data_IF_832555922607
#
_entry.id   IF_832555922607
#
_cell.length_a   1.000
_cell.length_b   1.000
_cell.length_c   1.000
_cell.angle_alpha   90.00
_cell.angle_beta   90.00
_cell.angle_gamma   90.00
#
_symmetry.space_group_name_H-M   'P 1'
#
loop_
_entity.id
_entity.type
_entity.pdbx_description
1 polymer ?
#
# COMPACT_ATOMS: atom_id res chain seq x y z
N UNK A 1 -5.54 -5.06 7.96
CA UNK A 1 -6.19 -3.97 8.48
C UNK A 1 -5.77 -2.68 7.95
N UNK A 2 -6.64 -2.11 7.98
CA UNK A 2 -5.95 -0.41 7.01
C UNK A 2 -5.29 0.18 8.64
N UNK A 3 -4.03 0.94 7.61
CA UNK A 3 -3.34 2.13 8.64
C UNK A 3 -4.22 3.25 8.52
N UNK A 4 -5.77 3.63 7.79
CA UNK A 4 -6.65 4.50 8.30
C UNK A 4 -6.99 5.06 9.74
N UNK A 5 -7.32 5.54 10.50
CA UNK A 5 -7.71 5.38 11.80
C UNK A 5 -8.26 7.06 12.42
N UNK A 6 -8.93 6.63 13.10
CA UNK A 6 -9.68 8.08 13.71
C UNK A 6 -9.02 8.39 14.91
N UNK A 7 -8.58 9.40 15.40
CA UNK A 7 -7.39 9.85 16.77
C UNK A 7 -8.46 11.66 17.20
N UNK A 8 -9.34 11.77 18.18
CA UNK A 8 -9.75 12.94 18.50
C UNK A 8 -10.42 13.50 17.43
N UNK A 9 -11.60 12.20 16.63
CA UNK A 9 -11.94 13.08 15.22
C UNK A 9 -11.87 13.29 14.36
N UNK A 10 -10.35 13.37 14.63
CA UNK A 10 -9.53 13.59 13.14
C UNK A 10 -8.94 12.06 12.19
N UNK A 11 -9.10 12.49 10.84
CA UNK A 11 -8.63 11.13 10.29
C UNK A 11 -7.23 11.12 9.97
N UNK A 12 -6.93 10.25 10.65
CA UNK A 12 -5.17 9.79 9.75
C UNK A 12 -4.91 8.59 8.82
N UNK A 13 -4.00 8.94 8.31
CA UNK A 13 -3.50 7.55 7.42
C UNK A 13 -1.97 7.40 7.95
N UNK A 14 -1.72 6.78 8.69
CA UNK A 14 -0.69 6.60 9.28
C UNK A 14 -0.83 7.54 10.52
N UNK A 15 0.50 8.29 10.65
CA UNK A 15 0.62 9.37 11.50
C UNK A 15 0.64 10.63 10.64
N UNK A 16 -0.08 10.51 9.46
CA UNK A 16 -0.33 11.83 8.72
C UNK A 16 -1.41 12.16 8.96
N UNK A 17 -2.20 13.66 9.26
CA UNK A 17 -3.83 13.98 9.04
C UNK A 17 -4.11 14.49 7.61
N UNK A 18 -5.37 13.84 7.32
CA UNK A 18 -5.52 13.67 6.11
C UNK A 18 -6.34 15.19 5.49
N UNK A 19 -6.62 15.82 6.60
CA UNK A 19 -7.20 16.85 6.43
C UNK A 19 -5.85 18.02 6.06
N UNK A 20 -4.84 18.09 6.25
CA UNK A 20 -3.77 18.97 6.02
C UNK A 20 -2.91 18.03 4.66
N UNK A 21 -3.16 17.34 4.28
CA UNK A 21 -2.89 16.66 2.93
C UNK A 21 -4.11 17.13 1.77
N UNK A 22 -4.98 17.12 2.05
CA UNK A 22 -6.21 18.10 1.23
C UNK A 22 -6.12 19.14 0.81
N UNK A 23 -5.93 20.16 2.20
CA UNK A 23 -5.66 21.41 1.89
C UNK A 23 -3.82 21.58 1.51
N UNK A 24 -3.37 20.74 1.46
CA UNK A 24 -1.87 21.08 0.73
C UNK A 24 -2.06 20.31 -0.62
N UNK A 25 -2.71 19.49 -1.63
CA UNK A 25 -2.77 18.92 -2.11
C UNK A 25 -3.86 19.35 -3.49
N UNK A 26 -4.96 19.50 -2.46
CA UNK A 26 -6.36 20.14 -3.14
C UNK A 26 -6.92 18.47 -2.95
N UNK A 27 -8.15 19.16 -3.44
CA UNK A 27 -9.26 17.65 -3.98
C UNK A 27 -10.09 17.50 -5.48
N UNK A 28 -10.04 16.16 -6.02
CA UNK A 28 -10.19 14.81 -5.35
C UNK A 28 -8.54 14.25 -5.07
N UNK A 29 -8.09 13.56 -4.15
CA UNK A 29 -7.02 13.21 -3.98
C UNK A 29 -6.76 11.74 -3.46
N UNK A 30 -6.81 11.06 -4.27
CA UNK A 30 -6.05 9.29 -3.63
C UNK A 30 -4.74 9.63 -2.62
N UNK A 31 -5.25 8.87 -1.49
CA UNK A 31 -4.13 8.70 -0.46
C UNK A 31 -3.68 7.26 -0.24
N UNK A 32 -2.94 6.60 -0.25
CA UNK A 32 -2.62 5.01 0.03
C UNK A 32 -1.69 5.19 1.04
N UNK A 33 -1.69 3.95 2.13
CA UNK A 33 -0.61 3.58 3.72
C UNK A 33 -0.45 2.66 2.34
N UNK A 34 1.55 3.10 2.99
CA UNK A 34 2.49 2.19 2.37
C UNK A 34 2.58 1.09 3.44
N UNK A 35 2.66 1.31 4.85
CA UNK A 35 2.92 0.36 5.67
C UNK A 35 1.65 -0.62 5.47
N UNK A 36 0.06 -0.04 5.20
CA UNK A 36 -0.69 -1.26 4.77
C UNK A 36 -0.24 -2.18 3.77
N UNK A 37 -0.14 -1.39 2.66
CA UNK A 37 0.69 -2.56 1.76
C UNK A 37 1.47 -3.65 1.71
N UNK A 38 2.98 -2.83 2.26
CA UNK A 38 3.70 -3.41 2.96
C UNK A 38 2.96 -5.00 4.08
N UNK A 39 2.52 -4.61 4.83
CA UNK A 39 1.59 -5.52 5.99
C UNK A 39 0.94 -6.38 5.27
N UNK A 40 0.03 -6.03 4.18
CA UNK A 40 -0.71 -7.38 3.34
C UNK A 40 0.72 -7.87 2.46
N UNK A 41 1.44 -7.24 1.87
CA UNK A 41 2.06 -8.47 1.18
C UNK A 41 3.09 -9.01 2.46
N UNK A 42 3.46 -8.62 3.45
CA UNK A 42 4.00 -9.75 4.42
C UNK A 42 2.98 -10.62 4.93
N UNK A 43 2.17 -9.95 5.10
CA UNK A 43 1.12 -11.22 5.91
C UNK A 43 0.53 -12.61 4.58
N UNK A 44 0.99 -12.33 3.15
CA UNK A 44 0.33 -13.21 2.05
C UNK A 44 2.26 -14.11 2.38
N UNK A 45 3.02 -13.45 1.69
CA UNK A 45 4.69 -13.86 2.04
C UNK A 45 4.56 -14.77 3.04
N UNK A 46 4.47 -14.39 4.74
CA UNK A 46 4.81 -15.24 5.77
C UNK A 46 3.69 -16.63 5.56
N UNK A 47 2.19 -16.24 5.02
CA UNK A 47 1.28 -17.35 4.99
C UNK A 47 1.96 -18.38 4.29
N UNK A 48 2.90 -18.30 2.98
CA UNK A 48 3.54 -19.26 1.94
C UNK A 48 4.72 -19.84 2.37
N UNK A 49 5.47 -19.52 3.40
CA UNK A 49 6.30 -20.12 4.36
C UNK A 49 6.36 -21.28 4.32
N UNK A 50 7.85 -21.91 4.05
CA UNK A 50 7.85 -23.23 3.89
C UNK A 50 7.64 -23.64 1.81
N UNK A 51 7.06 -22.78 1.08
CA UNK A 51 6.85 -23.47 -0.33
C UNK A 51 8.24 -22.49 -0.49
N UNK A 52 8.22 -22.79 -2.44
CA UNK A 52 8.99 -22.31 -3.19
C UNK A 52 8.26 -21.66 -4.01
N UNK A 53 8.01 -20.15 -3.49
CA UNK A 53 7.04 -19.51 -3.90
C UNK A 53 7.67 -18.15 -4.61
N UNK A 54 6.89 -17.65 -5.64
CA UNK A 54 7.12 -15.89 -5.53
C UNK A 54 5.93 -15.16 -5.61
N UNK A 55 5.87 -14.02 -4.88
CA UNK A 55 4.38 -13.26 -5.11
C UNK A 55 4.83 -12.49 -6.16
N UNK A 56 3.15 -12.79 -7.36
CA UNK A 56 3.39 -11.52 -7.81
C UNK A 56 2.69 -10.45 -8.02
N UNK A 57 2.74 -8.92 -7.99
CA UNK A 57 1.55 -8.29 -7.97
C UNK A 57 0.71 -8.21 -8.76
N UNK A 58 -0.58 -8.09 -9.31
CA UNK A 58 -1.32 -7.88 -10.63
C UNK A 58 -1.37 -6.35 -10.43
N UNK A 59 -0.50 -5.98 -11.46
CA UNK A 59 -0.16 -4.56 -11.63
C UNK A 59 -1.18 -3.73 -12.34
N UNK A 60 -2.41 -4.20 -12.40
CA UNK A 60 -3.53 -3.73 -13.65
C UNK A 60 -4.72 -3.16 -12.11
N UNK A 61 -4.19 -3.87 -10.92
CA UNK A 61 -5.17 -3.50 -9.69
C UNK A 61 -4.66 -1.76 -9.32
N UNK A 62 -3.06 -1.11 -9.42
CA UNK A 62 -2.46 0.05 -9.06
C UNK A 62 -1.48 0.18 -9.66
N UNK A 63 -1.26 0.54 -10.68
CA UNK A 63 0.25 0.71 -11.63
C UNK A 63 1.03 2.45 -10.97
N UNK A 64 0.38 2.54 -9.80
CA UNK A 64 1.58 3.35 -9.38
C UNK A 64 2.87 3.37 -9.21
N UNK A 65 3.61 4.18 -9.80
CA UNK A 65 5.29 3.81 -9.55
C UNK A 65 5.60 3.68 -8.14
N UNK A 66 5.14 4.75 -7.31
CA UNK A 66 5.66 3.81 -5.85
C UNK A 66 5.60 3.00 -5.38
N UNK A 67 3.92 2.42 -5.92
CA UNK A 67 3.31 1.32 -5.09
C UNK A 67 4.04 0.19 -5.59
N UNK A 68 4.51 0.38 -6.40
CA UNK A 68 5.24 -1.20 -7.35
C UNK A 68 6.82 -0.95 -7.01
N UNK A 69 7.13 0.10 -6.60
CA UNK A 69 8.84 0.16 -6.19
C UNK A 69 8.85 -0.22 -4.83
N UNK A 70 8.07 -0.01 -4.00
CA UNK A 70 7.79 -0.23 -2.54
C UNK A 70 7.28 -1.68 -2.40
N UNK A 71 7.08 -2.85 -3.37
CA UNK A 71 6.20 -3.78 -3.43
C UNK A 71 7.61 -4.34 -4.31
N UNK A 72 8.53 -3.89 -5.04
CA UNK A 72 10.00 -4.83 -5.63
C UNK A 72 10.72 -4.87 -4.38
N UNK A 73 10.97 -3.28 -3.81
CA UNK A 73 12.17 -3.33 -2.50
C UNK A 73 11.66 -4.89 -1.38
N UNK A 74 10.28 -5.32 -1.74
CA UNK A 74 9.57 -6.02 -0.61
C UNK A 74 9.79 -6.98 -1.39
N UNK A 75 10.69 -7.66 -2.30
CA UNK A 75 10.79 -8.92 -2.63
C UNK A 75 10.07 -9.25 -4.13
N UNK A 76 8.56 -8.66 -4.24
CA UNK A 76 7.63 -8.91 -4.98
C UNK A 76 7.91 -8.97 -6.09
N UNK A 77 7.20 -10.20 -7.45
CA UNK A 77 7.07 -9.98 -8.55
C UNK A 77 6.13 -9.12 -9.79
N UNK A 78 5.88 -9.13 -10.36
CA UNK A 78 4.90 -8.50 -11.22
C UNK A 78 3.92 -9.53 -11.82
N UNK A 79 2.72 -9.27 -12.05
CA UNK A 79 1.88 -10.23 -13.22
C UNK A 79 1.20 -8.62 -14.12
N UNK A 80 1.77 -8.92 -15.60
CA UNK A 80 1.46 -7.62 -16.23
C UNK A 80 0.68 -8.25 -17.42
N UNK A 81 -0.01 -7.21 -18.00
CA UNK A 81 -0.77 -7.85 -19.51
C UNK A 81 -1.02 -6.55 -20.61
N UNK A 82 0.36 -5.80 -20.80
CA UNK A 82 0.43 -4.85 -21.49
C UNK A 82 2.26 -4.47 -21.94
#
# INVERSE_FOLDING_TARGET
MHSFRYFDGRLFCEEVELASVAERFGTPLYVYSAGTILDHYQRLDEALAGLDHLICYAVKANSNRAILHLLAEAGAGFDIVS
#
